data_IF_375680044006
#
_entry.id   IF_375680044006
#
_cell.length_a   1.000
_cell.length_b   1.000
_cell.length_c   1.000
_cell.angle_alpha   90.00
_cell.angle_beta   90.00
_cell.angle_gamma   90.00
#
_symmetry.space_group_name_H-M   'P 1'
#
loop_
_entity.id
_entity.type
_entity.pdbx_description
1 polymer ?
#
# COMPACT_ATOMS: atom_id res chain seq x y z
N UNK A 1 27.99 7.16 30.27
CA UNK A 1 27.35 7.60 29.67
C UNK A 1 26.41 6.99 28.48
N UNK A 2 25.19 7.51 28.36
CA UNK A 2 24.25 6.92 27.91
C UNK A 2 24.61 6.88 26.28
N UNK A 3 24.71 6.11 25.28
CA UNK A 3 25.08 5.31 24.30
C UNK A 3 24.16 6.69 23.20
N UNK A 4 24.78 7.69 22.27
CA UNK A 4 23.85 8.22 21.27
C UNK A 4 22.52 7.08 21.21
N UNK A 5 21.83 7.32 21.02
CA UNK A 5 20.83 6.01 20.81
C UNK A 5 20.63 7.00 18.90
N UNK A 6 21.01 5.85 18.00
CA UNK A 6 21.64 6.41 16.65
C UNK A 6 19.51 6.49 16.04
N UNK A 7 19.67 7.67 15.25
CA UNK A 7 18.30 7.73 14.68
C UNK A 7 17.89 6.66 14.20
N UNK A 8 16.58 5.93 14.29
CA UNK A 8 16.04 5.04 12.97
C UNK A 8 15.28 5.57 12.42
N UNK A 9 15.16 5.47 11.04
CA UNK A 9 13.69 5.91 10.46
C UNK A 9 13.11 5.16 10.14
N UNK A 10 13.24 4.09 10.30
CA UNK A 10 11.98 3.10 10.21
C UNK A 10 11.50 2.76 11.14
N UNK A 11 12.31 2.42 12.48
CA UNK A 11 11.33 2.46 13.48
C UNK A 11 10.88 3.30 14.08
N UNK A 12 10.99 4.73 13.49
CA UNK A 12 10.17 5.58 14.13
C UNK A 12 8.84 5.52 12.65
N UNK A 13 9.00 4.90 11.52
CA UNK A 13 7.47 4.62 10.53
C UNK A 13 6.76 4.36 11.26
N UNK A 14 7.80 2.62 11.75
CA UNK A 14 6.94 1.43 12.49
C UNK A 14 6.10 1.66 13.93
N UNK A 15 6.68 2.58 14.41
CA UNK A 15 5.59 3.73 15.28
C UNK A 15 4.81 3.88 15.20
N UNK A 16 4.66 4.95 13.84
CA UNK A 16 3.71 6.11 13.74
C UNK A 16 2.58 4.45 12.63
N UNK A 17 2.91 4.05 11.95
CA UNK A 17 2.06 3.14 11.54
C UNK A 17 1.23 2.22 12.72
N UNK A 18 1.69 1.70 13.44
CA UNK A 18 1.18 1.31 14.87
C UNK A 18 0.10 2.09 15.57
N UNK A 19 0.77 3.24 15.55
CA UNK A 19 -0.21 4.46 16.40
C UNK A 19 -1.59 4.53 15.91
N UNK A 20 -1.64 4.85 14.60
CA UNK A 20 -2.37 4.79 13.71
C UNK A 20 -3.94 3.68 13.20
N UNK A 21 -2.62 2.07 13.07
CA UNK A 21 -3.96 1.14 13.09
C UNK A 21 -4.25 1.27 15.00
N UNK A 22 -3.82 1.45 15.77
CA UNK A 22 -4.39 0.85 17.05
C UNK A 22 -5.42 2.26 17.60
N UNK A 23 -5.13 3.38 17.05
CA UNK A 23 -5.91 4.48 17.85
C UNK A 23 -6.52 5.16 16.55
N UNK A 24 -6.06 4.89 15.57
CA UNK A 24 -6.72 6.13 14.63
C UNK A 24 -5.39 7.09 14.18
N UNK A 25 -5.94 7.81 13.10
CA UNK A 25 -4.66 8.75 12.54
C UNK A 25 -4.47 10.09 13.60
N UNK A 26 -5.55 10.29 14.71
CA UNK A 26 -5.71 11.35 15.47
C UNK A 26 -4.32 11.08 16.78
N UNK A 27 -4.15 9.32 17.16
CA UNK A 27 -3.37 8.96 17.99
C UNK A 27 -1.63 9.36 17.49
N UNK A 28 -1.48 9.51 16.62
CA UNK A 28 -0.18 9.90 15.63
C UNK A 28 0.13 11.03 16.22
N UNK A 29 1.30 11.02 17.69
CA UNK A 29 1.52 12.98 17.72
C UNK A 29 3.31 12.45 17.90
N UNK A 30 3.67 13.64 17.30
CA UNK A 30 5.22 13.39 17.73
C UNK A 30 5.81 13.01 18.90
N UNK A 31 5.04 13.60 19.96
CA UNK A 31 5.37 12.96 21.35
C UNK A 31 4.51 11.54 21.54
N UNK A 32 3.85 10.94 20.89
CA UNK A 32 3.28 9.51 21.20
C UNK A 32 4.39 8.47 20.20
N UNK A 33 5.14 9.17 18.78
CA UNK A 33 5.64 8.38 18.39
C UNK A 33 7.41 8.23 19.05
N UNK A 34 7.70 9.70 19.61
CA UNK A 34 8.83 9.71 20.03
C UNK A 34 8.99 8.77 21.60
N UNK A 35 8.10 8.89 22.26
CA UNK A 35 8.02 7.60 23.44
C UNK A 35 7.88 6.27 22.87
N UNK A 36 7.35 5.86 21.87
CA UNK A 36 7.14 4.31 21.79
C UNK A 36 8.51 4.14 21.08
N UNK A 37 9.09 5.22 19.99
CA UNK A 37 10.66 4.88 19.60
C UNK A 37 11.97 5.17 20.53
N UNK A 38 11.36 5.77 21.61
CA UNK A 38 12.64 6.11 22.91
C UNK A 38 13.42 7.24 22.28
N UNK A 39 12.97 8.20 21.15
CA UNK A 39 13.57 8.99 20.75
C UNK A 39 13.05 10.48 20.75
N UNK A 40 13.81 11.18 20.68
CA UNK A 40 13.80 13.02 21.26
C UNK A 40 12.47 13.46 19.87
N UNK A 41 11.44 14.45 20.36
CA UNK A 41 11.11 15.13 19.83
C UNK A 41 11.47 16.16 18.66
N UNK A 42 12.36 16.31 19.31
CA UNK A 42 13.25 17.38 18.42
C UNK A 42 14.13 17.03 17.33
N UNK A 43 14.41 15.38 17.52
CA UNK A 43 14.77 14.54 16.51
C UNK A 43 13.27 13.96 15.10
N UNK A 44 12.68 13.55 15.59
CA UNK A 44 11.78 13.35 14.80
C UNK A 44 10.98 15.09 14.15
N UNK A 45 10.96 15.91 14.78
CA UNK A 45 10.62 17.34 13.92
C UNK A 45 12.04 17.85 12.77
N UNK A 46 13.16 17.24 13.34
CA UNK A 46 14.24 17.69 12.05
C UNK A 46 14.33 16.45 11.01
N UNK A 47 14.10 15.08 11.14
CA UNK A 47 13.92 14.08 10.61
C UNK A 47 12.42 13.94 9.22
N UNK A 48 11.40 14.72 9.98
CA UNK A 48 10.00 14.84 9.39
C UNK A 48 9.14 16.03 9.22
N UNK A 49 9.71 17.15 10.04
CA UNK A 49 9.61 18.84 9.41
C UNK A 49 7.93 18.93 10.28
N UNK A 50 7.36 17.68 10.43
CA UNK A 50 6.21 17.92 10.85
C UNK A 50 5.14 17.06 11.65
N UNK A 51 4.21 16.76 11.79
CA UNK A 51 3.07 15.18 11.74
C UNK A 51 2.63 15.07 10.75
N UNK A 52 2.26 16.00 9.68
CA UNK A 52 1.35 15.77 8.40
C UNK A 52 2.55 14.55 7.73
N UNK A 53 4.00 15.38 7.82
CA UNK A 53 4.90 14.69 7.22
C UNK A 53 5.39 13.66 7.75
N UNK A 54 5.29 13.67 8.78
CA UNK A 54 5.36 11.77 9.96
C UNK A 54 4.42 10.64 9.22
N UNK A 55 3.63 11.01 9.41
CA UNK A 55 2.28 10.40 8.92
C UNK A 55 2.22 9.98 8.02
N UNK A 56 2.18 10.93 6.65
CA UNK A 56 2.41 10.31 5.13
C UNK A 56 3.65 9.93 4.69
N UNK A 57 4.87 9.88 4.93
CA UNK A 57 6.01 8.98 4.87
C UNK A 57 6.14 7.73 5.27
N UNK A 58 5.11 7.65 6.64
CA UNK A 58 5.00 6.37 6.93
C UNK A 58 3.60 5.35 6.10
N UNK A 59 2.95 6.28 5.58
CA UNK A 59 1.61 6.11 4.56
C UNK A 59 2.36 5.43 3.08
N UNK A 60 3.27 6.64 2.45
CA UNK A 60 4.33 6.14 1.29
C UNK A 60 5.26 5.06 1.49
N UNK A 61 5.83 5.41 2.45
CA UNK A 61 6.74 3.62 2.59
C UNK A 61 5.98 2.25 2.47
N UNK A 62 5.05 2.44 3.39
CA UNK A 62 3.54 1.18 3.19
C UNK A 62 3.10 1.04 1.83
N UNK A 63 2.83 2.12 0.95
CA UNK A 63 2.45 1.92 -0.42
C UNK A 63 3.26 1.23 -1.20
N UNK A 64 4.62 2.00 -1.32
CA UNK A 64 5.58 1.87 -1.73
C UNK A 64 6.12 0.10 -1.58
N UNK A 65 5.69 -0.52 -0.28
CA UNK A 65 6.15 -2.09 0.24
C UNK A 65 5.01 -2.88 -0.74
N UNK A 66 3.81 -2.44 -0.90
CA UNK A 66 2.68 -2.57 -1.55
C UNK A 66 2.88 -3.43 -3.21
N UNK A 67 3.14 -1.66 -3.80
CA UNK A 67 3.43 -1.63 -5.02
C UNK A 67 4.83 -2.06 -5.24
N UNK A 68 5.87 -2.57 -4.91
CA UNK A 68 7.15 -3.41 -5.23
C UNK A 68 6.55 -4.73 -5.47
N UNK A 69 5.70 -5.29 -4.21
CA UNK A 69 5.58 -6.65 -3.79
C UNK A 69 4.80 -7.12 -5.12
N UNK A 70 3.89 -6.05 -5.53
CA UNK A 70 2.82 -6.48 -6.69
C UNK A 70 3.85 -6.32 -7.84
N UNK A 71 4.59 -5.78 -8.41
CA UNK A 71 5.36 -5.58 -9.34
C UNK A 71 6.17 -6.78 -9.05
N UNK A 72 6.52 -7.34 -8.18
CA UNK A 72 7.38 -8.77 -8.13
C UNK A 72 6.92 -9.63 -8.84
N UNK A 73 5.63 -9.74 -8.09
CA UNK A 73 4.60 -10.90 -8.42
C UNK A 73 4.13 -10.70 -9.84
N UNK A 74 3.92 -9.73 -10.50
CA UNK A 74 3.40 -9.79 -11.86
C UNK A 74 4.81 -10.29 -12.69
N UNK A 75 6.10 -9.80 -12.15
CA UNK A 75 7.16 -9.72 -12.95
C UNK A 75 7.49 -11.67 -13.10
N UNK A 76 7.39 -12.39 -11.85
CA UNK A 76 7.63 -13.16 -12.26
C UNK A 76 6.26 -14.46 -12.74
N UNK A 77 5.22 -13.98 -13.53
CA UNK A 77 4.88 -14.64 -13.96
C UNK A 77 4.70 -13.98 -16.07
N UNK A 78 4.96 -15.68 -16.29
CA UNK A 78 5.39 -15.43 -17.77
C UNK A 78 3.77 -14.97 -18.61
N UNK A 79 2.89 -15.68 -18.31
CA UNK A 79 1.45 -16.10 -18.88
C UNK A 79 0.79 -14.63 -17.95
N UNK A 80 0.18 -13.45 -19.52
CA UNK A 80 -0.33 -12.16 -18.78
C UNK A 80 -1.52 -12.71 -18.28
N UNK A 81 -2.70 -13.51 -18.32
CA UNK A 81 -3.42 -13.86 -17.46
C UNK A 81 -2.94 -14.16 -15.65
N UNK A 82 -1.90 -14.92 -15.40
CA UNK A 82 -1.20 -15.33 -14.24
C UNK A 82 -0.72 -14.23 -13.44
N UNK A 83 -0.53 -13.43 -14.50
CA UNK A 83 0.56 -12.07 -13.99
C UNK A 83 -0.74 -10.90 -13.62
N UNK A 84 -2.09 -11.11 -13.96
CA UNK A 84 -3.38 -10.31 -13.55
C UNK A 84 -3.71 -10.90 -12.39
N UNK A 85 -3.78 -12.13 -11.78
CA UNK A 85 -4.06 -12.98 -11.19
C UNK A 85 -3.55 -12.63 -9.89
N UNK A 86 -1.63 -12.48 -9.97
CA UNK A 86 -0.79 -12.63 -9.13
C UNK A 86 -0.72 -11.08 -8.46
N UNK A 87 -1.04 -10.22 -9.57
CA UNK A 87 -1.44 -8.73 -9.40
C UNK A 87 -2.45 -8.61 -8.20
N UNK A 88 -3.77 -9.32 -8.48
CA UNK A 88 -5.14 -8.93 -7.80
C UNK A 88 -4.70 -9.74 -6.59
N UNK A 89 -4.33 -10.59 -6.57
CA UNK A 89 -3.64 -11.44 -5.09
C UNK A 89 -2.49 -11.04 -4.09
N UNK A 90 -2.22 -10.00 -4.62
CA UNK A 90 -1.08 -9.48 -3.68
C UNK A 90 -1.74 -8.25 -2.19
N UNK A 91 -2.79 -7.89 -2.41
CA UNK A 91 -3.50 -7.75 -0.99
C UNK A 91 -3.37 -8.80 0.18
N UNK A 92 -3.41 -10.43 -0.37
CA UNK A 92 -3.50 -11.60 0.78
C UNK A 92 -1.98 -11.62 0.88
N UNK A 93 -1.14 -11.51 0.10
CA UNK A 93 0.56 -12.02 0.49
C UNK A 93 1.11 -10.25 1.19
N UNK A 94 0.42 -9.08 0.87
CA UNK A 94 1.15 -7.83 1.54
C UNK A 94 1.03 -8.23 3.00
N UNK A 95 -0.99 -8.54 3.44
CA UNK A 95 -1.19 -8.80 4.73
C UNK A 95 -0.39 -10.02 5.86
N UNK A 96 0.07 -10.68 5.41
CA UNK A 96 0.80 -11.83 5.97
C UNK A 96 2.14 -11.26 6.21
N UNK A 97 2.50 -10.36 5.37
CA UNK A 97 4.15 -9.86 5.13
C UNK A 97 4.29 -8.49 6.11
N UNK A 98 3.42 -7.93 6.18
CA UNK A 98 3.28 -6.54 6.41
C UNK A 98 1.81 -6.36 7.32
N UNK A 99 1.55 -6.84 8.27
CA UNK A 99 0.18 -7.06 9.01
C UNK A 99 -0.47 -5.84 9.12
N UNK A 100 1.03 -4.67 9.94
CA UNK A 100 0.42 -3.11 10.06
C UNK A 100 -0.19 -2.37 9.23
N UNK A 101 1.04 -2.34 7.88
CA UNK A 101 1.37 -2.04 6.35
C UNK A 101 -0.28 -1.92 5.95
N UNK A 102 -0.67 -3.13 5.75
CA UNK A 102 -1.93 -3.40 5.48
C UNK A 102 -3.24 -2.84 5.93
N UNK A 103 -3.37 -2.70 7.44
CA UNK A 103 -4.39 -2.07 8.05
C UNK A 103 -4.42 -0.73 7.80
N UNK A 104 -2.88 0.10 7.79
CA UNK A 104 -2.61 1.41 7.30
C UNK A 104 -3.47 1.91 5.73
N UNK A 105 -2.65 1.00 4.89
CA UNK A 105 -3.15 1.42 3.69
C UNK A 105 -4.69 1.42 3.07
N UNK A 106 -5.29 -0.07 3.87
CA UNK A 106 -6.56 -0.50 3.11
C UNK A 106 -7.37 -0.24 4.33
N UNK A 107 -7.15 -0.15 5.42
CA UNK A 107 -8.26 0.26 6.54
C UNK A 107 -8.42 2.17 6.94
N UNK A 108 -7.61 2.60 7.10
CA UNK A 108 -7.61 3.85 7.15
C UNK A 108 -7.54 4.82 5.76
N UNK A 109 -9.04 5.57 5.69
CA UNK A 109 -8.55 7.03 4.30
C UNK A 109 -7.28 7.44 4.06
N UNK A 110 -7.39 7.24 2.70
CA UNK A 110 -5.97 8.37 2.63
C UNK A 110 -6.12 9.29 2.68
N UNK A 111 -6.97 10.57 2.56
CA UNK A 111 -7.25 11.58 2.73
C UNK A 111 -7.40 11.90 4.48
N UNK A 112 -7.94 11.49 5.10
CA UNK A 112 -7.92 11.79 6.25
C UNK A 112 -5.93 11.65 6.97
N UNK A 113 -5.64 10.34 6.00
CA UNK A 113 -3.77 10.86 6.57
C UNK A 113 -2.90 11.43 6.55
N UNK A 114 -3.01 11.79 4.82
CA UNK A 114 -2.22 13.04 4.22
C UNK A 114 -2.45 14.48 4.26
N UNK A 115 -4.27 14.99 4.52
CA UNK A 115 -4.78 16.23 4.69
C UNK A 115 -3.66 17.21 4.80
N UNK A 116 -2.72 17.12 5.24
CA UNK A 116 -1.90 17.75 5.89
C UNK A 116 -0.36 17.81 5.80
N UNK A 117 -0.46 17.07 4.54
CA UNK A 117 1.46 16.41 4.06
C UNK A 117 1.98 17.14 3.50
N UNK A 118 3.15 17.50 3.38
CA UNK A 118 3.89 18.50 3.14
C UNK A 118 4.01 18.33 1.39
N UNK A 119 4.56 19.25 0.34
CA UNK A 119 4.51 19.30 -0.80
C UNK A 119 5.29 18.20 -1.74
N UNK A 120 6.42 17.76 -0.62
CA UNK A 120 7.58 16.64 -1.45
C UNK A 120 7.09 15.20 -0.89
N UNK A 121 5.90 15.22 0.35
CA UNK A 121 5.32 13.77 0.59
C UNK A 121 4.12 13.77 -0.57
N UNK A 122 3.52 15.13 -0.73
CA UNK A 122 2.42 15.13 -1.80
C UNK A 122 3.03 14.87 -3.29
N UNK A 123 4.24 15.26 -4.11
CA UNK A 123 4.80 14.91 -4.72
C UNK A 123 5.00 13.32 -5.04
N UNK A 124 5.58 12.68 -3.77
CA UNK A 124 6.01 11.11 -3.53
C UNK A 124 4.66 10.40 -3.93
N UNK A 125 3.58 10.81 -3.56
CA UNK A 125 1.94 10.02 -3.12
C UNK A 125 2.08 9.94 -5.18
N UNK A 126 1.87 11.22 -5.58
CA UNK A 126 1.82 11.19 -7.33
C UNK A 126 2.42 10.28 -7.60
N UNK A 127 3.31 10.56 -7.67
CA UNK A 127 4.26 9.30 -8.52
C UNK A 127 4.10 7.99 -7.99
N UNK A 128 3.92 7.58 -6.81
CA UNK A 128 3.23 6.40 -6.87
C UNK A 128 1.51 5.86 -7.13
N UNK A 129 1.04 6.71 -7.50
CA UNK A 129 -0.11 7.31 -8.68
C UNK A 129 -0.24 6.63 -9.95
N UNK A 130 0.96 7.40 -10.57
CA UNK A 130 1.33 7.40 -11.86
C UNK A 130 2.50 5.32 -11.76
N UNK A 131 3.04 5.45 -10.90
CA UNK A 131 3.39 3.68 -10.79
C UNK A 131 2.41 2.89 -10.99
N UNK A 132 1.50 3.12 -10.08
CA UNK A 132 -0.03 1.94 -10.30
C UNK A 132 -0.39 2.00 -11.40
N UNK A 133 -0.71 3.11 -12.42
CA UNK A 133 -0.99 2.83 -13.49
C UNK A 133 -0.18 2.89 -14.36
N UNK A 134 1.17 2.86 -14.46
CA UNK A 134 1.90 2.40 -15.85
C UNK A 134 1.56 0.85 -15.12
N UNK A 135 1.72 0.26 -14.31
CA UNK A 135 1.47 -1.11 -14.10
C UNK A 135 0.25 -1.70 -14.60
N UNK A 136 -0.67 -1.42 -14.18
CA UNK A 136 -2.57 -0.98 -15.44
C UNK A 136 -2.26 -1.29 -16.78
N UNK A 137 -1.51 -0.59 -16.95
CA UNK A 137 -0.94 -0.47 -18.97
C UNK A 137 -0.34 -1.07 -19.16
N UNK A 138 0.30 -1.28 -18.25
CA UNK A 138 1.31 -2.93 -18.54
C UNK A 138 0.85 -4.09 -18.90
N UNK A 139 -0.08 -4.29 -17.86
CA UNK A 139 -0.60 -5.50 -17.89
C UNK A 139 -2.07 -5.51 -19.18
N UNK A 140 -2.92 -4.73 -19.22
CA UNK A 140 -3.28 -4.57 -20.52
C UNK A 140 -2.83 -4.51 -21.75
N UNK A 141 -1.45 -3.92 -22.15
CA UNK A 141 -0.86 -4.29 -22.94
C UNK A 141 -0.38 -5.81 -23.18
N UNK A 142 0.02 -6.00 -22.16
CA UNK A 142 0.30 -7.81 -22.45
C UNK A 142 -1.07 -8.96 -22.14
N UNK A 143 -2.31 -8.19 -21.73
CA UNK A 143 -3.56 -9.50 -21.73
C UNK A 143 -4.24 -8.83 -23.19
N UNK A 144 -4.28 -7.95 -23.91
CA UNK A 144 -4.94 -7.53 -24.64
C UNK A 144 -4.40 -6.60 -26.02
N UNK A 145 -3.19 -6.52 -25.76
CA UNK A 145 -2.58 -6.11 -26.45
C UNK A 145 -3.38 -4.53 -27.38
N UNK A 146 -3.53 -3.70 -26.27
CA UNK A 146 -4.35 -2.45 -25.87
C UNK A 146 -4.19 -1.70 -24.67
N UNK A 147 -3.94 -0.09 -24.96
CA UNK A 147 -3.94 0.63 -23.77
C UNK A 147 -5.17 1.61 -23.58
N UNK A 148 -5.70 1.57 -23.94
CA UNK A 148 -7.37 2.33 -24.19
C UNK A 148 -8.01 2.52 -22.87
N UNK A 149 -8.73 3.35 -22.36
CA UNK A 149 -9.45 3.46 -21.53
C UNK A 149 -9.99 2.44 -20.48
N UNK A 150 -10.88 1.62 -21.80
CA UNK A 150 -11.95 0.75 -21.11
C UNK A 150 -10.74 -0.92 -21.18
N UNK A 151 -9.89 -0.95 -21.83
CA UNK A 151 -9.27 -2.00 -21.72
C UNK A 151 -8.41 -2.09 -20.41
N UNK A 152 -7.76 -0.59 -19.77
CA UNK A 152 -7.18 -0.63 -18.53
C UNK A 152 -8.61 -0.61 -17.57
N UNK A 153 -9.58 -0.05 -18.06
CA UNK A 153 -10.79 -0.17 -16.85
C UNK A 153 -10.85 -1.43 -16.25
N UNK A 154 -10.84 -2.70 -17.39
CA UNK A 154 -10.80 -3.91 -16.89
C UNK A 154 -9.86 -4.50 -16.05
N UNK A 155 -8.42 -3.79 -16.58
CA UNK A 155 -7.48 -4.77 -15.56
C UNK A 155 -7.52 -4.05 -14.11
N UNK A 156 -7.97 -2.73 -13.97
CA UNK A 156 -8.03 -2.38 -12.74
C UNK A 156 -9.60 -2.90 -12.16
N UNK A 157 -10.59 -3.30 -12.57
CA UNK A 157 -11.46 -4.19 -12.13
C UNK A 157 -11.00 -5.25 -11.75
N UNK A 158 -10.06 -5.87 -12.15
CA UNK A 158 -9.45 -7.50 -11.73
C UNK A 158 -8.51 -7.03 -10.64
N UNK A 159 -7.95 -6.01 -10.81
CA UNK A 159 -6.29 -5.77 -9.62
C UNK A 159 -6.68 -4.91 -8.52
N UNK A 160 -7.46 -4.02 -8.57
CA UNK A 160 -8.20 -3.04 -7.54
C UNK A 160 -9.66 -3.39 -7.25
N UNK A 161 -10.79 -3.35 -7.82
CA UNK A 161 -12.13 -3.43 -7.33
C UNK A 161 -12.54 -4.84 -7.00
N UNK A 162 -12.03 -6.15 -7.70
CA UNK A 162 -12.34 -7.41 -7.01
C UNK A 162 -11.29 -7.51 -5.36
N UNK A 163 -10.03 -7.55 -5.36
CA UNK A 163 -9.53 -7.58 -4.23
C UNK A 163 -9.95 -6.34 -3.19
N UNK A 164 -10.69 -5.39 -3.20
CA UNK A 164 -11.45 -4.17 -2.51
C UNK A 164 -12.86 -5.25 -1.95
N UNK A 165 -13.31 -5.50 -2.84
CA UNK A 165 -14.64 -5.98 -2.71
C UNK A 165 -14.62 -7.65 -1.92
N UNK A 166 -13.61 -8.17 -2.05
CA UNK A 166 -13.47 -9.65 -1.92
C UNK A 166 -12.82 -9.93 -0.91
N UNK A 167 -11.52 -9.37 -0.49
CA UNK A 167 -10.57 -9.04 0.46
C UNK A 167 -10.86 -7.98 1.86
N UNK A 168 -10.58 -6.99 0.96
CA UNK A 168 -9.90 -6.02 2.18
C UNK A 168 -10.92 -5.51 2.60
N UNK A 169 -12.28 -5.63 2.85
CA UNK A 169 -13.28 -5.62 3.37
C UNK A 169 -13.50 -6.76 4.44
N UNK A 170 -13.09 -7.77 4.54
CA UNK A 170 -13.09 -8.73 5.00
C UNK A 170 -11.61 -8.69 6.43
N UNK A 171 -11.78 -9.65 7.21
CA UNK A 171 -10.78 -9.65 8.30
C UNK A 171 -9.74 -10.45 7.43
N UNK A 172 -8.21 -9.71 7.65
CA UNK A 172 -7.22 -10.36 7.11
C UNK A 172 -6.19 -10.73 7.92
N UNK A 173 -5.67 -11.98 7.51
CA UNK A 173 -5.08 -12.27 6.07
C UNK A 173 -6.18 -13.01 5.37
N UNK A 174 -6.63 -12.96 4.01
CA UNK A 174 -7.66 -13.95 3.45
C UNK A 174 -7.30 -15.21 3.62
N UNK A 175 -8.93 -15.95 3.39
CA UNK A 175 -8.62 -17.33 3.45
C UNK A 175 -8.48 -18.02 2.26
N UNK A 176 -7.99 -18.62 1.78
CA UNK A 176 -7.37 -19.90 0.61
C UNK A 176 -8.73 -19.96 -0.14
N UNK A 177 -9.71 -20.27 0.00
CA UNK A 177 -10.86 -20.05 -0.55
C UNK A 177 -11.45 -18.76 -1.10
N UNK A 178 -11.17 -17.77 -0.20
CA UNK A 178 -11.31 -16.26 -0.91
C UNK A 178 -10.35 -16.30 -2.08
N UNK A 179 -8.97 -16.63 -1.76
CA UNK A 179 -8.35 -16.31 -2.79
C UNK A 179 -8.25 -17.15 -4.12
N UNK A 180 -9.04 -18.22 -3.78
CA UNK A 180 -9.01 -19.16 -5.23
C UNK A 180 -10.52 -18.47 -5.75
N UNK A 181 -11.38 -18.03 -5.12
CA UNK A 181 -12.90 -16.80 -5.48
C UNK A 181 -12.62 -15.86 -6.37
N UNK A 182 -11.25 -15.05 -6.17
CA UNK A 182 -10.78 -14.44 -6.48
C UNK A 182 -10.37 -14.44 -8.04
N UNK A 183 -9.27 -15.73 -7.71
CA UNK A 183 -8.60 -15.97 -9.23
C UNK A 183 -10.05 -16.77 -10.39
N UNK A 184 -10.24 -17.10 -9.82
CA UNK A 184 -12.06 -17.53 -10.79
C UNK A 184 -12.75 -16.62 -11.18
N UNK A 185 -12.86 -15.35 -10.41
CA UNK A 185 -13.40 -14.15 -11.24
C UNK A 185 -12.39 -13.14 -11.71
N UNK A 186 -11.31 -13.32 -11.82
CA UNK A 186 -10.56 -12.42 -12.47
C UNK A 186 -10.57 -13.09 -14.02
N UNK A 187 -10.02 -14.61 -13.86
CA UNK A 187 -10.23 -15.14 -14.99
C UNK A 187 -11.67 -14.67 -15.69
N UNK A 188 -12.27 -15.05 -15.33
CA UNK A 188 -14.15 -14.82 -15.96
C UNK A 188 -14.03 -13.69 -15.98
N UNK A 189 -13.99 -12.14 -16.03
CA UNK A 189 -14.02 -11.27 -16.34
C UNK A 189 -13.17 -10.94 -17.53
N UNK A 190 -11.59 -11.55 -17.33
CA UNK A 190 -11.30 -11.38 -18.56
C UNK A 190 -11.48 -12.34 -20.07
N UNK A 191 -11.83 -12.76 -19.76
CA UNK A 191 -12.84 -13.81 -20.75
C UNK A 191 -14.27 -13.30 -21.52
N UNK A 192 -14.77 -11.95 -21.01
CA UNK A 192 -15.47 -11.62 -21.41
C UNK A 192 -14.71 -10.55 -22.78
N UNK A 193 -15.83 -10.57 -23.63
CA UNK A 193 -15.33 -10.31 -25.26
C UNK A 193 -15.49 -9.12 -25.02
#
# INVERSE_FOLDING_TARGET
MPRPQVYDRDATLDAAEALAVEGGVKAVTIRAVADRGGLSNGAIYHAFGSRGGLVGRAWVRAARRFLALQKQAVDAEDEPIRAVIAAADTPAVFSEQYPTSTRLIFGISREELIGDAPADVQAELRALDTDLRDLLIRLSLAMFDRKDAASVAVIEDCVVGLPTGLMLRRPMPPTEETRRRLAAAVEAILSVK
#
